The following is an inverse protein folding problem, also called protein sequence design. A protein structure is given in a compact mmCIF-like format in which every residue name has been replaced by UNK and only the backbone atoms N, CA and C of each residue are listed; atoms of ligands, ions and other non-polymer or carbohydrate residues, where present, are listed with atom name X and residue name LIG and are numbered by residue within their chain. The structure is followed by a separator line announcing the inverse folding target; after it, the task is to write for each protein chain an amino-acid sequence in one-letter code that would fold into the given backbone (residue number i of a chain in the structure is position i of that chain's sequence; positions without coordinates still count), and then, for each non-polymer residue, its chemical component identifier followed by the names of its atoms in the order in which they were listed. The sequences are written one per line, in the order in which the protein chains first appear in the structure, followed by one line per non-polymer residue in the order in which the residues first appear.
data_IF_603534301719
#
_entry.id   IF_603534301719
#
_cell.length_a   1.000
_cell.length_b   1.000
_cell.length_c   1.000
_cell.angle_alpha   90.00
_cell.angle_beta   90.00
_cell.angle_gamma   90.00
#
_symmetry.space_group_name_H-M   'P 1'
#
loop_
_entity.id
_entity.type
_entity.pdbx_description
1 polymer ?
2 polymer ?
3 water ?
#
# COMPACT_ATOMS: atom_id res chain seq x y z
N UNK A 4 20.61 21.71 34.02
CA UNK A 4 20.11 20.45 34.57
C UNK A 4 18.69 20.12 34.11
N UNK A 5 18.57 18.93 33.48
CA UNK A 5 17.32 18.40 32.93
C UNK A 5 16.61 17.49 33.94
N UNK A 6 15.39 17.89 34.31
CA UNK A 6 14.51 17.20 35.23
C UNK A 6 13.70 16.09 34.51
N UNK A 7 13.60 14.89 35.14
CA UNK A 7 12.89 13.71 34.66
C UNK A 7 11.47 14.05 34.13
N UNK A 8 10.68 14.76 34.96
CA UNK A 8 9.30 15.12 34.63
C UNK A 8 9.20 16.09 33.49
N UNK A 9 10.08 17.11 33.40
CA UNK A 9 10.05 18.06 32.29
C UNK A 9 10.46 17.39 30.98
N UNK A 10 11.51 16.54 31.00
CA UNK A 10 11.94 15.84 29.80
C UNK A 10 10.88 14.86 29.28
N UNK A 11 10.20 14.16 30.20
CA UNK A 11 9.15 13.20 29.86
C UNK A 11 7.95 13.93 29.26
N UNK A 12 7.65 15.13 29.77
CA UNK A 12 6.57 15.99 29.31
C UNK A 12 6.84 16.45 27.88
N UNK A 13 8.11 16.78 27.58
CA UNK A 13 8.47 17.27 26.24
C UNK A 13 8.49 16.22 25.18
N UNK A 14 9.05 15.01 25.47
CA UNK A 14 9.08 13.88 24.51
C UNK A 14 7.63 13.56 24.10
N UNK A 15 6.71 13.47 25.10
CA UNK A 15 5.26 13.25 24.87
C UNK A 15 4.66 14.31 23.96
N UNK A 16 4.97 15.61 24.21
CA UNK A 16 4.52 16.75 23.42
C UNK A 16 5.14 16.67 22.01
N UNK A 17 6.45 16.40 21.90
CA UNK A 17 7.14 16.23 20.61
C UNK A 17 6.42 15.15 19.83
N UNK A 18 6.08 14.04 20.51
CA UNK A 18 5.35 12.91 19.92
C UNK A 18 3.95 13.36 19.42
N UNK A 19 3.16 14.00 20.30
CA UNK A 19 1.82 14.53 19.98
C UNK A 19 1.85 15.38 18.71
N UNK A 20 2.87 16.28 18.58
CA UNK A 20 3.08 17.12 17.42
C UNK A 20 3.24 16.25 16.19
N UNK A 21 4.19 15.30 16.22
CA UNK A 21 4.49 14.35 15.14
C UNK A 21 3.25 13.61 14.68
N UNK A 22 2.49 13.02 15.64
CA UNK A 22 1.24 12.29 15.37
C UNK A 22 0.15 13.20 14.77
N UNK A 23 0.05 14.43 15.28
CA UNK A 23 -0.90 15.38 14.70
C UNK A 23 -0.61 15.63 13.22
N UNK A 24 0.68 15.84 12.85
CA UNK A 24 1.16 16.11 11.48
C UNK A 24 1.11 14.89 10.55
N UNK A 25 1.34 13.68 11.12
CA UNK A 25 1.37 12.40 10.41
C UNK A 25 -0.01 11.97 9.87
N UNK A 26 -1.09 12.20 10.62
CA UNK A 26 -2.47 11.81 10.24
C UNK A 26 -3.18 12.75 9.28
N UNK A 27 -2.62 13.97 9.04
CA UNK A 27 -3.16 15.01 8.14
C UNK A 27 -3.43 14.45 6.71
N UNK A 28 -2.51 13.61 6.18
CA UNK A 28 -2.60 13.02 4.84
C UNK A 28 -1.74 11.78 4.68
N UNK A 29 -1.69 11.20 3.46
CA UNK A 29 -0.90 10.00 3.17
C UNK A 29 0.52 10.32 2.69
N UNK A 30 0.92 11.60 2.72
CA UNK A 30 2.23 12.03 2.26
C UNK A 30 3.36 11.52 3.11
N UNK A 31 4.35 10.87 2.48
CA UNK A 31 5.54 10.39 3.18
C UNK A 31 6.32 11.64 3.58
N UNK A 32 6.55 11.78 4.87
CA UNK A 32 7.25 12.92 5.44
C UNK A 32 7.94 12.44 6.71
N UNK A 33 8.67 13.34 7.38
CA UNK A 33 9.41 13.02 8.59
C UNK A 33 8.50 12.64 9.77
N UNK A 34 7.37 13.33 9.95
CA UNK A 34 6.40 13.09 11.03
C UNK A 34 5.97 11.61 11.06
N UNK A 35 5.76 11.01 9.88
CA UNK A 35 5.38 9.62 9.73
C UNK A 35 6.58 8.76 10.09
N UNK A 36 7.78 9.14 9.59
CA UNK A 36 9.04 8.45 9.90
C UNK A 36 9.28 8.42 11.39
N UNK A 37 9.03 9.56 12.08
CA UNK A 37 9.19 9.78 13.53
C UNK A 37 8.17 8.98 14.34
N UNK A 38 6.89 9.00 13.91
CA UNK A 38 5.77 8.27 14.52
C UNK A 38 6.02 6.76 14.35
N UNK A 39 6.37 6.31 13.12
CA UNK A 39 6.65 4.90 12.88
C UNK A 39 7.84 4.40 13.74
N UNK A 40 8.86 5.29 13.97
CA UNK A 40 10.02 4.96 14.81
C UNK A 40 9.62 4.83 16.28
N UNK A 41 8.91 5.83 16.84
CA UNK A 41 8.47 5.79 18.25
C UNK A 41 7.66 4.52 18.50
N UNK A 42 6.65 4.24 17.65
CA UNK A 42 5.78 3.05 17.73
C UNK A 42 6.57 1.74 17.77
N UNK A 43 7.57 1.55 16.88
CA UNK A 43 8.43 0.37 16.76
C UNK A 43 9.39 0.25 17.96
N UNK A 44 10.06 1.35 18.32
CA UNK A 44 11.04 1.41 19.39
C UNK A 44 10.40 1.14 20.75
N UNK A 45 9.23 1.71 20.99
CA UNK A 45 8.61 1.53 22.29
C UNK A 45 7.55 0.45 22.30
N UNK A 46 7.21 -0.11 21.13
CA UNK A 46 6.12 -1.09 20.96
C UNK A 46 4.84 -0.45 21.48
N UNK A 47 4.36 0.59 20.80
CA UNK A 47 3.14 1.31 21.18
C UNK A 47 2.43 1.86 19.91
N UNK A 48 1.28 2.55 20.06
CA UNK A 48 0.56 3.22 18.97
C UNK A 48 -0.46 4.25 19.45
N UNK A 49 -0.23 5.49 19.07
CA UNK A 49 -1.04 6.63 19.47
C UNK A 49 -0.89 6.93 20.95
N UNK A 50 -1.78 7.79 21.45
CA UNK A 50 -1.87 8.14 22.85
C UNK A 50 -3.34 8.22 23.28
N UNK A 51 -3.55 8.02 24.58
CA UNK A 51 -4.81 8.13 25.29
C UNK A 51 -5.29 9.59 25.20
N UNK A 52 -4.34 10.56 25.32
CA UNK A 52 -4.56 12.00 25.28
C UNK A 52 -4.95 12.47 23.88
N UNK A 53 -4.75 11.64 22.86
CA UNK A 53 -5.07 11.99 21.49
C UNK A 53 -5.92 10.93 20.79
N UNK A 54 -6.97 10.44 21.51
CA UNK A 54 -7.96 9.42 21.10
C UNK A 54 -8.69 9.82 19.81
N UNK A 55 -8.82 11.13 19.57
CA UNK A 55 -9.49 11.65 18.37
C UNK A 55 -8.72 11.28 17.10
N UNK A 56 -7.47 10.76 17.25
CA UNK A 56 -6.64 10.38 16.11
C UNK A 56 -6.59 8.89 15.82
N UNK A 57 -6.95 8.03 16.77
CA UNK A 57 -6.90 6.57 16.60
C UNK A 57 -7.35 6.04 15.26
N UNK A 58 -8.55 6.39 14.81
CA UNK A 58 -9.00 5.89 13.50
C UNK A 58 -8.05 6.33 12.37
N UNK A 59 -7.66 7.62 12.37
CA UNK A 59 -6.74 8.25 11.43
C UNK A 59 -5.39 7.53 11.48
N UNK A 60 -4.90 7.23 12.68
CA UNK A 60 -3.68 6.48 12.91
C UNK A 60 -3.74 5.10 12.20
N UNK A 61 -4.88 4.42 12.28
CA UNK A 61 -5.11 3.13 11.62
C UNK A 61 -5.18 3.28 10.10
N UNK A 62 -5.94 4.31 9.64
CA UNK A 62 -6.15 4.69 8.26
C UNK A 62 -4.82 4.93 7.53
N UNK A 63 -3.80 5.38 8.25
CA UNK A 63 -2.49 5.69 7.67
C UNK A 63 -1.45 4.61 7.90
N UNK A 64 -1.89 3.46 8.46
CA UNK A 64 -1.02 2.33 8.76
C UNK A 64 0.22 2.83 9.52
N UNK A 65 0.01 3.51 10.65
CA UNK A 65 1.11 4.10 11.43
C UNK A 65 1.55 3.28 12.62
N UNK A 66 0.86 2.17 12.91
CA UNK A 66 1.18 1.24 13.99
C UNK A 66 2.23 0.24 13.54
N UNK A 67 2.97 -0.41 14.48
CA UNK A 67 4.02 -1.34 14.05
C UNK A 67 3.61 -2.56 13.23
N UNK A 68 4.61 -3.11 12.50
CA UNK A 68 4.55 -4.28 11.64
C UNK A 68 4.25 -5.54 12.46
N UNK A 69 3.40 -6.41 11.90
CA UNK A 69 3.01 -7.68 12.50
C UNK A 69 1.63 -7.76 13.14
N UNK A 70 1.22 -6.70 13.83
CA UNK A 70 -0.07 -6.70 14.54
C UNK A 70 -1.23 -6.17 13.73
N UNK A 71 -2.41 -6.82 13.90
CA UNK A 71 -3.67 -6.46 13.23
C UNK A 71 -4.32 -5.18 13.79
N UNK A 72 -5.46 -4.78 13.18
CA UNK A 72 -6.26 -3.60 13.53
C UNK A 72 -6.76 -3.64 14.97
N UNK A 73 -7.19 -4.82 15.47
CA UNK A 73 -7.69 -4.93 16.86
C UNK A 73 -6.56 -4.77 17.87
N UNK A 74 -5.40 -5.41 17.58
CA UNK A 74 -4.20 -5.32 18.40
C UNK A 74 -3.68 -3.90 18.43
N UNK A 75 -3.75 -3.19 17.29
CA UNK A 75 -3.28 -1.80 17.18
C UNK A 75 -4.23 -0.80 17.81
N UNK A 76 -5.55 -1.07 17.74
CA UNK A 76 -6.59 -0.24 18.37
C UNK A 76 -6.40 -0.32 19.89
N UNK A 77 -6.00 -1.51 20.40
CA UNK A 77 -5.79 -1.75 21.83
C UNK A 77 -4.32 -1.79 22.18
N UNK A 78 -3.46 -1.18 21.34
CA UNK A 78 -2.04 -1.15 21.62
C UNK A 78 -1.72 -0.20 22.75
N UNK A 79 -0.58 -0.46 23.42
CA UNK A 79 -0.05 0.32 24.55
C UNK A 79 0.07 1.81 24.17
N UNK A 80 -0.29 2.71 25.10
CA UNK A 80 -0.29 4.16 24.86
C UNK A 80 1.16 4.67 24.83
N UNK A 81 1.55 5.43 23.78
CA UNK A 81 2.93 5.91 23.68
C UNK A 81 3.41 6.84 24.80
N UNK A 82 2.50 7.62 25.40
CA UNK A 82 2.83 8.51 26.55
C UNK A 82 3.32 7.71 27.77
N UNK A 83 2.67 6.54 28.00
CA UNK A 83 3.03 5.62 29.05
C UNK A 83 4.38 4.96 28.78
N UNK A 84 4.61 4.56 27.51
CA UNK A 84 5.85 3.93 27.08
C UNK A 84 7.01 4.94 27.19
N UNK A 85 6.73 6.23 26.92
CA UNK A 85 7.68 7.35 27.08
C UNK A 85 7.98 7.49 28.58
N UNK A 86 6.96 7.44 29.45
CA UNK A 86 7.15 7.54 30.90
C UNK A 86 8.03 6.44 31.42
N UNK A 87 7.81 5.18 30.96
CA UNK A 87 8.59 4.01 31.36
C UNK A 87 10.03 4.20 30.92
N UNK A 88 10.30 4.76 29.72
CA UNK A 88 11.68 5.00 29.27
C UNK A 88 12.41 5.92 30.25
N UNK A 89 11.84 7.12 30.53
CA UNK A 89 12.48 8.09 31.42
C UNK A 89 12.59 7.71 32.89
N UNK A 90 11.81 6.70 33.32
CA UNK A 90 11.80 6.16 34.68
C UNK A 90 12.52 4.80 34.79
N UNK A 91 12.96 4.26 33.68
CA UNK A 91 13.71 3.02 33.66
C UNK A 91 12.92 1.76 33.93
N UNK A 92 11.64 1.74 33.55
CA UNK A 92 10.78 0.56 33.71
C UNK A 92 10.49 0.10 32.28
N UNK A 93 10.32 -1.22 32.00
CA UNK A 93 10.10 -1.71 30.61
C UNK A 93 9.82 -3.22 30.49
N UNK B 2 -15.12 -11.06 0.30
CA UNK B 2 -16.10 -10.39 -0.56
C UNK B 2 -15.84 -8.86 -0.54
N UNK B 3 -14.66 -8.43 -1.07
CA UNK B 3 -14.27 -7.01 -1.07
C UNK B 3 -14.69 -6.24 -2.36
N UNK B 4 -13.74 -5.75 -3.17
CA UNK B 4 -13.91 -4.94 -4.38
C UNK B 4 -14.73 -5.53 -5.51
N UNK B 5 -15.65 -4.73 -6.07
CA UNK B 5 -16.42 -5.09 -7.26
C UNK B 5 -16.08 -4.06 -8.33
N UNK B 6 -15.64 -4.53 -9.52
CA UNK B 6 -15.26 -3.64 -10.61
C UNK B 6 -16.20 -3.68 -11.82
N UNK B 7 -16.34 -2.52 -12.52
CA UNK B 7 -17.21 -2.36 -13.70
C UNK B 7 -16.69 -3.13 -14.94
N UNK B 8 -17.62 -3.52 -15.84
CA UNK B 8 -17.36 -4.32 -17.05
C UNK B 8 -16.50 -3.62 -18.14
N UNK B 9 -16.00 -4.42 -19.13
CA UNK B 9 -15.17 -3.94 -20.24
C UNK B 9 -15.88 -2.92 -21.15
N UNK B 10 -15.06 -2.04 -21.75
CA UNK B 10 -15.47 -0.96 -22.65
C UNK B 10 -14.50 -0.88 -23.84
N UNK B 11 -15.04 -1.04 -25.08
CA UNK B 11 -14.32 -0.92 -26.35
C UNK B 11 -14.75 0.41 -26.95
N UNK B 12 -13.76 1.24 -27.29
CA UNK B 12 -14.00 2.61 -27.75
C UNK B 12 -12.94 3.08 -28.80
N UNK B 13 -13.18 4.25 -29.42
CA UNK B 13 -12.30 4.84 -30.43
C UNK B 13 -11.64 6.10 -29.89
N UNK B 14 -10.43 6.48 -30.38
CA UNK B 14 -9.79 7.71 -29.91
C UNK B 14 -10.70 8.94 -29.89
N UNK B 15 -10.60 9.71 -28.81
CA UNK B 15 -11.41 10.91 -28.61
C UNK B 15 -12.57 10.77 -27.65
N UNK B 16 -13.03 9.53 -27.39
CA UNK B 16 -14.12 9.25 -26.45
C UNK B 16 -13.79 9.58 -24.96
N UNK B 17 -14.80 9.48 -24.09
CA UNK B 17 -14.70 9.73 -22.65
C UNK B 17 -15.41 8.61 -21.92
N UNK B 18 -14.75 8.02 -20.90
CA UNK B 18 -15.28 6.85 -20.14
C UNK B 18 -15.27 7.01 -18.63
N UNK B 19 -16.05 6.15 -17.98
CA UNK B 19 -16.12 6.06 -16.54
C UNK B 19 -15.99 4.58 -16.13
N UNK B 20 -14.92 4.28 -15.36
CA UNK B 20 -14.64 2.94 -14.81
C UNK B 20 -15.06 3.03 -13.35
N UNK B 21 -15.68 1.97 -12.81
CA UNK B 21 -16.17 2.03 -11.45
C UNK B 21 -15.62 0.94 -10.53
N UNK B 22 -15.66 1.20 -9.21
CA UNK B 22 -15.15 0.30 -8.17
C UNK B 22 -16.00 0.40 -6.92
N UNK B 23 -16.64 -0.71 -6.53
CA UNK B 23 -17.49 -0.77 -5.34
C UNK B 23 -16.84 -1.64 -4.25
N UNK B 24 -16.73 -1.09 -3.01
CA UNK B 24 -16.05 -1.76 -1.93
C UNK B 24 -16.76 -2.85 -1.14
N UNK B 25 -17.55 -2.54 -0.09
CA UNK B 25 -18.13 -3.55 0.83
C UNK B 25 -17.02 -4.26 1.68
N UNK B 26 -17.15 -4.18 3.00
CA UNK B 26 -16.20 -4.77 3.94
C UNK B 26 -15.05 -3.86 4.32
N UNK B 27 -15.04 -2.64 3.78
CA UNK B 27 -13.99 -1.65 4.02
C UNK B 27 -14.56 -0.29 4.49
N UNK B 28 -13.74 0.50 5.23
CA UNK B 28 -14.17 1.81 5.71
C UNK B 28 -14.05 2.84 4.59
N UNK B 29 -14.68 2.55 3.45
CA UNK B 29 -14.66 3.39 2.26
C UNK B 29 -14.83 4.87 2.60
N UNK B 30 -15.69 5.18 3.59
CA UNK B 30 -16.06 6.52 4.05
C UNK B 30 -14.90 7.45 4.46
N UNK B 31 -13.85 6.88 5.06
CA UNK B 31 -12.67 7.62 5.49
C UNK B 31 -11.42 6.83 5.14
N UNK B 32 -11.22 6.64 3.84
CA UNK B 32 -10.12 5.85 3.29
C UNK B 32 -9.46 6.48 2.07
N UNK B 33 -8.49 5.75 1.47
CA UNK B 33 -7.73 6.05 0.25
C UNK B 33 -8.08 4.99 -0.82
N UNK B 34 -8.59 5.44 -1.98
CA UNK B 34 -8.90 4.61 -3.15
C UNK B 34 -7.95 5.01 -4.25
N UNK B 35 -7.09 4.10 -4.63
CA UNK B 35 -6.12 4.32 -5.68
C UNK B 35 -6.55 3.55 -6.92
N UNK B 36 -6.04 3.99 -8.07
CA UNK B 36 -6.22 3.41 -9.39
C UNK B 36 -4.84 3.12 -9.95
N UNK B 37 -4.67 1.89 -10.45
CA UNK B 37 -3.40 1.43 -11.03
C UNK B 37 -3.63 1.00 -12.48
N UNK B 38 -2.84 1.56 -13.42
CA UNK B 38 -2.89 1.26 -14.85
C UNK B 38 -1.88 0.17 -15.18
N UNK B 39 -2.29 -0.82 -15.97
CA UNK B 39 -1.40 -1.87 -16.47
C UNK B 39 -1.51 -1.98 -17.99
N UNK B 40 -0.49 -1.47 -18.70
CA UNK B 40 -0.44 -1.51 -20.16
C UNK B 40 -0.09 -2.92 -20.62
N UNK B 41 -0.83 -3.47 -21.64
CA UNK B 41 -0.50 -4.82 -22.13
C UNK B 41 0.97 -4.94 -22.50
N UNK B 42 1.63 -6.03 -22.04
CA UNK B 42 3.06 -6.31 -22.22
C UNK B 42 3.98 -5.22 -21.58
N UNK B 43 3.40 -4.41 -20.70
CA UNK B 43 4.09 -3.35 -19.98
C UNK B 43 3.73 -3.37 -18.47
N UNK B 44 4.51 -2.63 -17.68
CA UNK B 44 4.42 -2.60 -16.23
C UNK B 44 3.22 -1.92 -15.59
N UNK B 45 3.24 -1.92 -14.26
CA UNK B 45 2.22 -1.29 -13.45
C UNK B 45 2.54 0.17 -13.27
N UNK B 46 1.51 1.01 -13.42
CA UNK B 46 1.63 2.45 -13.33
C UNK B 46 0.52 2.99 -12.42
N UNK B 47 0.88 3.83 -11.45
CA UNK B 47 -0.07 4.44 -10.51
C UNK B 47 -0.69 5.67 -11.19
N UNK B 48 -2.03 5.77 -11.17
CA UNK B 48 -2.73 6.88 -11.83
C UNK B 48 -2.95 8.05 -10.89
N UNK B 49 -3.64 7.76 -9.81
CA UNK B 49 -4.00 8.75 -8.83
C UNK B 49 -4.78 8.12 -7.72
N UNK B 50 -5.26 8.95 -6.79
CA UNK B 50 -5.86 8.52 -5.56
C UNK B 50 -6.81 9.55 -5.00
N UNK B 51 -7.89 9.09 -4.37
CA UNK B 51 -8.80 9.94 -3.61
C UNK B 51 -8.75 9.55 -2.12
N UNK B 52 -8.79 10.58 -1.26
CA UNK B 52 -8.90 10.48 0.19
C UNK B 52 -10.38 10.83 0.36
N UNK B 53 -11.22 9.82 0.65
CA UNK B 53 -12.65 10.03 0.83
C UNK B 53 -12.94 10.81 2.13
N UNK B 54 -11.92 10.99 2.96
CA UNK B 54 -12.04 11.75 4.20
C UNK B 54 -12.27 13.22 3.91
N UNK B 55 -11.33 13.84 3.20
CA UNK B 55 -11.37 15.26 2.85
C UNK B 55 -11.78 15.54 1.38
N UNK B 56 -11.89 14.51 0.55
CA UNK B 56 -12.18 14.65 -0.87
C UNK B 56 -10.97 15.03 -1.75
N UNK B 57 -9.74 15.10 -1.16
CA UNK B 57 -8.51 15.43 -1.88
C UNK B 57 -8.18 14.36 -2.89
N UNK B 58 -7.71 14.79 -4.06
CA UNK B 58 -7.36 13.89 -5.14
C UNK B 58 -5.97 14.25 -5.61
N UNK B 59 -5.15 13.23 -5.91
CA UNK B 59 -3.80 13.42 -6.41
C UNK B 59 -3.63 12.57 -7.66
N UNK B 60 -2.86 13.07 -8.66
CA UNK B 60 -2.60 12.34 -9.90
C UNK B 60 -1.15 12.38 -10.25
N UNK B 61 -0.67 11.33 -10.95
CA UNK B 61 0.67 11.29 -11.52
C UNK B 61 0.63 12.40 -12.59
N UNK B 62 1.64 13.31 -12.66
CA UNK B 62 1.60 14.43 -13.62
C UNK B 62 1.04 14.16 -15.01
N UNK B 63 1.33 12.97 -15.58
CA UNK B 63 0.81 12.59 -16.89
C UNK B 63 -0.70 12.52 -16.99
N UNK B 64 -1.38 12.08 -15.92
CA UNK B 64 -2.83 11.95 -15.93
C UNK B 64 -3.55 13.16 -15.35
N UNK B 65 -2.81 14.21 -14.97
CA UNK B 65 -3.32 15.44 -14.33
C UNK B 65 -4.66 16.03 -14.84
N UNK B 66 -4.75 16.31 -16.15
CA UNK B 66 -5.96 16.91 -16.70
C UNK B 66 -6.98 15.94 -17.29
N UNK B 67 -6.52 14.79 -17.83
CA UNK B 67 -7.45 13.80 -18.38
C UNK B 67 -8.26 13.01 -17.33
N UNK B 68 -7.56 12.38 -16.38
CA UNK B 68 -8.16 11.58 -15.30
C UNK B 68 -8.89 12.44 -14.28
N UNK B 69 -9.88 11.83 -13.61
CA UNK B 69 -10.71 12.46 -12.58
C UNK B 69 -11.16 11.34 -11.64
N UNK B 70 -11.26 11.64 -10.33
CA UNK B 70 -11.76 10.66 -9.38
C UNK B 70 -12.92 11.25 -8.62
N UNK B 71 -14.03 10.52 -8.55
CA UNK B 71 -15.17 10.93 -7.76
C UNK B 71 -15.67 9.75 -6.95
N UNK B 72 -16.40 10.01 -5.86
CA UNK B 72 -16.93 8.93 -5.05
C UNK B 72 -18.44 9.06 -4.80
N UNK B 73 -19.07 7.91 -4.54
CA UNK B 73 -20.46 7.76 -4.17
C UNK B 73 -20.37 6.98 -2.87
N UNK B 74 -20.29 7.71 -1.75
CA UNK B 74 -20.12 7.13 -0.41
C UNK B 74 -21.23 6.14 0.03
N UNK B 75 -22.54 6.48 -0.05
CA UNK B 75 -23.56 5.49 0.37
C UNK B 75 -23.51 4.15 -0.37
N UNK B 76 -23.19 4.16 -1.68
CA UNK B 76 -23.06 2.91 -2.44
C UNK B 76 -21.63 2.36 -2.34
N UNK B 77 -20.72 3.13 -1.67
CA UNK B 77 -19.30 2.84 -1.45
C UNK B 77 -18.63 2.60 -2.79
N UNK B 78 -18.79 3.57 -3.71
CA UNK B 78 -18.28 3.46 -5.06
C UNK B 78 -17.29 4.53 -5.44
N UNK B 79 -16.22 4.10 -6.13
CA UNK B 79 -15.17 4.97 -6.64
C UNK B 79 -15.28 4.99 -8.15
N UNK B 80 -15.14 6.20 -8.75
CA UNK B 80 -15.15 6.37 -10.19
C UNK B 80 -13.89 7.04 -10.68
N UNK B 81 -13.35 6.50 -11.77
CA UNK B 81 -12.21 7.05 -12.49
C UNK B 81 -12.75 7.46 -13.87
N UNK B 82 -12.80 8.80 -14.10
CA UNK B 82 -13.30 9.40 -15.34
C UNK B 82 -12.11 9.72 -16.23
N UNK B 83 -12.07 9.13 -17.42
CA UNK B 83 -10.97 9.35 -18.37
C UNK B 83 -11.52 10.03 -19.63
N UNK B 84 -10.90 11.14 -20.06
CA UNK B 84 -11.30 11.94 -21.23
C UNK B 84 -10.17 11.96 -22.27
N UNK B 85 -10.47 12.44 -23.52
CA UNK B 85 -9.53 12.55 -24.66
C UNK B 85 -8.74 11.24 -24.88
N UNK B 86 -9.48 10.12 -24.90
CA UNK B 86 -8.90 8.79 -25.00
C UNK B 86 -8.04 8.56 -26.24
N UNK B 87 -6.87 7.90 -26.06
CA UNK B 87 -5.93 7.52 -27.12
C UNK B 87 -5.46 6.06 -26.94
N UNK B 88 -4.62 5.55 -27.87
CA UNK B 88 -4.09 4.19 -27.85
C UNK B 88 -3.30 3.87 -26.58
N UNK B 89 -2.61 4.87 -26.00
CA UNK B 89 -1.85 4.63 -24.77
C UNK B 89 -2.69 4.46 -23.51
N UNK B 90 -4.02 4.63 -23.62
CA UNK B 90 -5.01 4.43 -22.55
C UNK B 90 -5.55 2.99 -22.59
N UNK B 91 -5.27 2.23 -23.68
CA UNK B 91 -5.62 0.82 -23.81
C UNK B 91 -4.77 0.10 -22.77
N UNK B 92 -5.45 -0.38 -21.70
CA UNK B 92 -4.87 -1.02 -20.52
C UNK B 92 -5.94 -1.62 -19.60
N UNK B 93 -5.47 -2.29 -18.53
CA UNK B 93 -6.34 -2.82 -17.47
C UNK B 93 -6.22 -1.81 -16.35
N UNK B 94 -7.34 -1.50 -15.74
CA UNK B 94 -7.38 -0.52 -14.69
C UNK B 94 -7.78 -1.23 -13.42
N UNK B 95 -6.89 -1.24 -12.46
CA UNK B 95 -7.17 -1.87 -11.17
C UNK B 95 -7.50 -0.81 -10.14
N UNK B 96 -8.41 -1.18 -9.29
CA UNK B 96 -8.84 -0.37 -8.17
C UNK B 96 -8.15 -0.92 -6.90
N UNK B 97 -7.51 -0.03 -6.11
CA UNK B 97 -6.81 -0.46 -4.89
C UNK B 97 -7.24 0.34 -3.64
N UNK B 98 -7.99 -0.29 -2.69
CA UNK B 98 -8.27 0.40 -1.44
C UNK B 98 -7.05 0.28 -0.52
N UNK B 99 -6.76 1.31 0.30
CA UNK B 99 -5.61 1.32 1.20
C UNK B 99 -5.94 2.09 2.47
N UNK B 100 -5.38 1.67 3.62
CA UNK B 100 -5.60 2.37 4.88
C UNK B 100 -5.77 1.64 6.19
N UNK B 101 -6.69 0.71 6.29
CA UNK B 101 -6.81 0.06 7.61
C UNK B 101 -6.20 -1.33 7.39
N UNK B 102 -4.92 -1.33 7.01
CA UNK B 102 -4.14 -2.49 6.60
C UNK B 102 -3.84 -2.45 5.09
N UNK B 103 -3.66 -3.62 4.46
CA UNK B 103 -3.30 -3.73 3.07
C UNK B 103 -4.22 -4.70 2.37
N UNK B 104 -4.72 -4.32 1.19
CA UNK B 104 -5.72 -5.10 0.51
C UNK B 104 -5.43 -5.59 -0.88
N UNK B 105 -6.11 -6.68 -1.24
CA UNK B 105 -6.11 -7.25 -2.56
C UNK B 105 -6.82 -6.26 -3.49
N UNK B 106 -6.31 -6.17 -4.72
CA UNK B 106 -6.80 -5.32 -5.79
C UNK B 106 -8.12 -5.88 -6.36
N UNK B 107 -8.80 -5.07 -7.19
CA UNK B 107 -10.00 -5.53 -7.89
C UNK B 107 -9.57 -6.43 -9.04
N UNK B 108 -10.50 -7.24 -9.60
CA UNK B 108 -10.12 -8.09 -10.75
C UNK B 108 -9.61 -7.33 -11.99
N UNK B 109 -10.00 -6.06 -12.10
CA UNK B 109 -9.60 -5.16 -13.18
C UNK B 109 -10.67 -4.86 -14.21
N UNK B 110 -10.58 -3.68 -14.87
CA UNK B 110 -11.47 -3.25 -15.94
C UNK B 110 -10.65 -3.00 -17.19
N UNK B 111 -10.95 -3.76 -18.26
CA UNK B 111 -10.25 -3.59 -19.53
C UNK B 111 -10.90 -2.48 -20.35
N UNK B 112 -10.09 -1.50 -20.72
CA UNK B 112 -10.49 -0.39 -21.58
C UNK B 112 -9.66 -0.51 -22.83
N UNK B 113 -10.33 -0.61 -23.99
CA UNK B 113 -9.64 -0.71 -25.27
C UNK B 113 -10.00 0.45 -26.19
N UNK B 114 -8.97 1.20 -26.61
CA UNK B 114 -9.06 2.39 -27.47
C UNK B 114 -8.37 2.07 -28.82
N UNK B 115 -9.14 1.60 -29.82
CA UNK B 115 -8.60 1.27 -31.16
C UNK B 115 -9.30 2.02 -32.29
N UNK B 116 -8.56 2.32 -33.37
CA UNK B 116 -9.12 3.00 -34.55
C UNK B 116 -9.05 2.11 -35.80
N UNK B 137 9.78 11.17 -5.09
CA UNK B 137 9.47 9.93 -5.81
C UNK B 137 10.45 8.82 -5.45
N UNK B 138 9.94 7.62 -5.10
CA UNK B 138 10.76 6.48 -4.67
C UNK B 138 10.85 5.40 -5.75
N UNK B 139 12.08 5.15 -6.26
CA UNK B 139 12.36 4.15 -7.28
C UNK B 139 12.59 2.74 -6.67
N UNK B 140 11.84 1.71 -7.17
CA UNK B 140 11.93 0.30 -6.76
C UNK B 140 12.81 -0.46 -7.72
N UNK B 141 13.63 -1.38 -7.19
CA UNK B 141 14.55 -2.18 -7.99
C UNK B 141 14.38 -3.65 -7.64
N UNK B 142 13.70 -4.39 -8.52
CA UNK B 142 13.45 -5.81 -8.34
C UNK B 142 14.54 -6.67 -9.00
N UNK B 143 15.00 -7.73 -8.29
CA UNK B 143 16.05 -8.63 -8.78
C UNK B 143 15.81 -10.08 -8.35
N UNK B 144 15.99 -11.10 -9.23
CA UNK B 144 16.37 -11.02 -10.65
C UNK B 144 15.20 -10.63 -11.55
N UNK B 145 15.46 -10.37 -12.84
CA UNK B 145 14.39 -10.00 -13.78
C UNK B 145 13.63 -11.23 -14.28
N UNK B 146 14.38 -12.33 -14.51
CA UNK B 146 13.89 -13.63 -14.99
C UNK B 146 14.49 -14.77 -14.17
N UNK B 147 13.69 -15.79 -13.86
CA UNK B 147 14.14 -16.92 -13.07
C UNK B 147 13.65 -18.25 -13.64
N UNK B 148 14.60 -19.09 -14.06
CA UNK B 148 14.32 -20.40 -14.65
C UNK B 148 14.56 -21.49 -13.61
N UNK B 149 13.48 -21.91 -12.90
CA UNK B 149 13.59 -22.92 -11.85
C UNK B 149 12.66 -24.13 -11.99
N UNK B 150 13.00 -25.23 -11.29
CA UNK B 150 12.25 -26.48 -11.28
C UNK B 150 11.59 -26.68 -9.92
N UNK B 151 10.40 -27.33 -9.90
CA UNK B 151 9.60 -27.61 -8.69
C UNK B 151 10.44 -28.13 -7.53
N UNK B 152 10.19 -27.59 -6.33
CA UNK B 152 10.89 -27.95 -5.11
C UNK B 152 12.07 -27.07 -4.76
N UNK B 153 12.53 -26.25 -5.73
CA UNK B 153 13.66 -25.34 -5.54
C UNK B 153 13.27 -24.15 -4.64
N UNK B 154 14.27 -23.61 -3.90
CA UNK B 154 14.07 -22.44 -3.04
C UNK B 154 14.60 -21.20 -3.77
N UNK B 155 13.71 -20.23 -3.96
CA UNK B 155 14.01 -19.00 -4.68
C UNK B 155 13.95 -17.79 -3.75
N UNK B 156 14.78 -16.76 -4.02
CA UNK B 156 14.83 -15.52 -3.24
C UNK B 156 14.84 -14.27 -4.13
N UNK B 157 13.66 -13.64 -4.28
CA UNK B 157 13.52 -12.42 -5.07
C UNK B 157 13.85 -11.25 -4.13
N UNK B 158 14.46 -10.19 -4.67
CA UNK B 158 14.90 -9.01 -3.93
C UNK B 158 14.25 -7.71 -4.44
N UNK B 159 13.90 -6.80 -3.52
CA UNK B 159 13.37 -5.49 -3.86
C UNK B 159 14.11 -4.41 -3.08
N UNK B 160 14.65 -3.43 -3.79
CA UNK B 160 15.39 -2.35 -3.17
C UNK B 160 14.75 -1.01 -3.49
N UNK B 161 14.48 -0.22 -2.44
CA UNK B 161 13.87 1.10 -2.53
C UNK B 161 15.00 2.13 -2.57
N UNK B 162 14.73 3.30 -3.19
CA UNK B 162 15.71 4.39 -3.29
C UNK B 162 15.86 5.12 -1.95
N UNK B 163 14.89 4.96 -1.05
CA UNK B 163 14.87 5.59 0.27
C UNK B 163 14.29 4.58 1.23
N UNK B 164 14.42 4.86 2.55
CA UNK B 164 13.80 4.04 3.59
C UNK B 164 12.27 4.15 3.37
N UNK B 165 11.62 3.01 3.07
CA UNK B 165 10.17 2.94 2.87
C UNK B 165 9.49 2.43 4.14
N UNK B 166 10.23 2.35 5.26
CA UNK B 166 9.70 2.02 6.58
C UNK B 166 8.84 0.72 6.64
N UNK B 167 9.21 -0.32 5.85
CA UNK B 167 8.53 -1.62 5.76
C UNK B 167 7.12 -1.55 5.16
N UNK B 168 6.78 -0.42 4.50
CA UNK B 168 5.47 -0.33 3.88
C UNK B 168 5.58 -0.75 2.45
N UNK B 169 5.72 -2.07 2.26
CA UNK B 169 5.94 -2.80 1.01
C UNK B 169 4.92 -3.93 0.89
N UNK B 170 4.74 -4.51 -0.32
CA UNK B 170 3.90 -5.67 -0.56
C UNK B 170 4.47 -6.50 -1.71
N UNK B 171 4.29 -7.81 -1.64
CA UNK B 171 4.70 -8.74 -2.70
C UNK B 171 3.43 -9.31 -3.32
N UNK B 172 3.38 -9.34 -4.65
CA UNK B 172 2.26 -9.86 -5.40
C UNK B 172 2.73 -10.89 -6.41
N UNK B 173 1.83 -11.82 -6.78
CA UNK B 173 2.07 -12.82 -7.82
C UNK B 173 1.04 -12.62 -8.93
N UNK B 174 1.52 -12.27 -10.12
CA UNK B 174 0.63 -12.06 -11.26
C UNK B 174 0.71 -13.18 -12.30
N UNK B 175 -0.40 -13.89 -12.49
CA UNK B 175 -0.54 -14.96 -13.49
C UNK B 175 -1.20 -14.33 -14.74
N UNK B 176 -0.70 -14.66 -15.96
CA UNK B 176 -1.17 -14.12 -17.26
C UNK B 176 -2.65 -13.77 -17.35
N UNK B 177 -2.92 -12.51 -17.73
CA UNK B 177 -4.25 -11.95 -17.89
C UNK B 177 -5.11 -11.90 -16.64
N UNK B 178 -4.48 -12.03 -15.44
CA UNK B 178 -5.16 -12.01 -14.15
C UNK B 178 -4.61 -10.89 -13.25
N UNK B 179 -5.44 -10.43 -12.28
CA UNK B 179 -5.09 -9.36 -11.34
C UNK B 179 -4.00 -9.82 -10.35
N UNK B 180 -3.01 -8.93 -10.02
CA UNK B 180 -1.94 -9.33 -9.07
C UNK B 180 -2.49 -9.83 -7.74
N UNK B 181 -2.09 -11.06 -7.37
CA UNK B 181 -2.54 -11.68 -6.13
C UNK B 181 -1.61 -11.30 -4.96
N UNK B 182 -2.18 -10.63 -3.93
CA UNK B 182 -1.44 -10.18 -2.74
C UNK B 182 -0.88 -11.37 -1.94
N UNK B 183 0.46 -11.47 -1.88
CA UNK B 183 1.13 -12.55 -1.16
C UNK B 183 1.52 -12.10 0.24
N UNK B 184 2.32 -11.03 0.33
CA UNK B 184 2.78 -10.50 1.61
C UNK B 184 2.63 -9.00 1.69
N UNK B 185 2.03 -8.52 2.80
CA UNK B 185 1.87 -7.09 3.04
C UNK B 185 2.76 -6.69 4.17
N UNK B 186 3.05 -5.40 4.30
CA UNK B 186 4.01 -4.95 5.28
C UNK B 186 5.35 -5.50 4.83
N UNK B 187 6.17 -6.00 5.69
CA UNK B 187 7.34 -6.57 5.02
C UNK B 187 7.27 -8.09 5.08
N UNK B 188 6.72 -8.56 6.19
CA UNK B 188 6.72 -9.90 6.72
C UNK B 188 5.38 -10.61 6.86
N UNK B 189 4.26 -9.86 6.77
CA UNK B 189 2.94 -10.42 7.00
C UNK B 189 2.31 -11.20 5.84
N UNK B 190 2.04 -12.48 6.06
CA UNK B 190 1.40 -13.31 5.05
C UNK B 190 -0.08 -12.99 4.94
N UNK B 191 -0.53 -12.60 3.74
CA UNK B 191 -1.93 -12.33 3.44
C UNK B 191 -2.77 -13.60 3.68
N UNK B 192 -3.99 -13.45 4.19
CA UNK B 192 -4.85 -14.60 4.49
C UNK B 192 -5.11 -15.51 3.29
N UNK B 193 -4.92 -16.80 3.53
CA UNK B 193 -5.09 -17.86 2.55
C UNK B 193 -3.84 -18.22 1.79
N UNK B 194 -2.76 -17.44 1.99
CA UNK B 194 -1.49 -17.65 1.28
C UNK B 194 -0.68 -18.78 1.95
N UNK B 195 -0.21 -19.79 1.16
CA UNK B 195 0.60 -20.88 1.75
C UNK B 195 1.86 -20.42 2.50
N UNK B 196 2.10 -21.11 3.63
CA UNK B 196 3.19 -20.93 4.59
C UNK B 196 4.58 -20.89 3.98
N UNK B 197 4.75 -21.60 2.84
CA UNK B 197 5.99 -21.73 2.06
C UNK B 197 6.49 -20.38 1.54
N UNK B 198 5.66 -19.32 1.63
CA UNK B 198 5.99 -17.96 1.20
C UNK B 198 6.48 -17.16 2.38
N UNK B 199 7.60 -16.47 2.22
CA UNK B 199 8.14 -15.69 3.33
C UNK B 199 8.77 -14.37 2.92
N UNK B 200 8.19 -13.30 3.45
CA UNK B 200 8.68 -11.96 3.26
C UNK B 200 9.62 -11.57 4.39
N UNK B 201 10.69 -10.85 4.07
CA UNK B 201 11.66 -10.38 5.05
C UNK B 201 12.21 -9.08 4.52
N UNK B 202 12.86 -8.30 5.38
CA UNK B 202 13.47 -7.06 4.97
C UNK B 202 13.21 -5.86 5.85
N UNK B 203 14.02 -4.81 5.64
CA UNK B 203 13.96 -3.57 6.41
C UNK B 203 14.57 -2.38 5.68
N UNK B 204 14.22 -1.18 6.16
CA UNK B 204 14.72 0.08 5.61
C UNK B 204 14.57 0.21 4.10
N UNK B 205 15.63 -0.20 3.38
CA UNK B 205 15.72 -0.11 1.93
C UNK B 205 15.76 -1.47 1.18
N UNK B 206 16.05 -2.60 1.86
CA UNK B 206 16.18 -3.91 1.22
C UNK B 206 15.16 -4.89 1.73
N UNK B 207 14.45 -5.57 0.82
CA UNK B 207 13.40 -6.50 1.18
C UNK B 207 13.56 -7.73 0.35
N UNK B 208 13.04 -8.87 0.82
CA UNK B 208 13.18 -10.14 0.12
C UNK B 208 11.93 -10.97 0.25
N UNK B 209 11.69 -11.77 -0.77
CA UNK B 209 10.62 -12.74 -0.75
C UNK B 209 11.26 -14.11 -1.06
N UNK B 210 11.18 -15.04 -0.11
CA UNK B 210 11.64 -16.41 -0.33
C UNK B 210 10.48 -17.36 -0.54
N UNK B 211 10.57 -18.16 -1.60
CA UNK B 211 9.58 -19.19 -1.88
C UNK B 211 10.25 -20.52 -1.57
N UNK B 212 9.78 -21.18 -0.51
CA UNK B 212 10.31 -22.46 -0.07
C UNK B 212 9.59 -23.58 -0.78
N UNK B 213 10.36 -24.51 -1.38
CA UNK B 213 9.86 -25.68 -2.11
C UNK B 213 8.81 -25.23 -3.12
N UNK B 214 9.30 -24.47 -4.13
CA UNK B 214 8.51 -23.92 -5.23
C UNK B 214 7.59 -24.98 -5.81
N UNK B 215 6.34 -24.61 -6.08
CA UNK B 215 5.35 -25.53 -6.61
C UNK B 215 4.86 -25.05 -7.98
N UNK B 216 4.02 -25.86 -8.65
CA UNK B 216 3.51 -25.54 -9.97
C UNK B 216 2.58 -24.34 -9.98
N UNK B 217 1.66 -24.28 -9.00
CA UNK B 217 0.67 -23.20 -8.84
C UNK B 217 1.25 -21.80 -8.47
N UNK B 218 2.57 -21.66 -8.42
CA UNK B 218 3.19 -20.39 -8.08
C UNK B 218 4.23 -19.94 -9.10
N UNK B 219 3.82 -20.00 -10.37
CA UNK B 219 4.62 -19.58 -11.51
C UNK B 219 3.97 -18.35 -12.14
N UNK B 220 4.81 -17.39 -12.54
CA UNK B 220 4.37 -16.15 -13.15
C UNK B 220 5.30 -14.99 -12.89
N UNK B 221 4.72 -13.78 -12.74
CA UNK B 221 5.47 -12.56 -12.46
C UNK B 221 5.25 -12.10 -11.01
N UNK B 222 6.35 -11.89 -10.30
CA UNK B 222 6.34 -11.42 -8.93
C UNK B 222 6.61 -9.93 -8.94
N UNK B 223 5.78 -9.16 -8.24
CA UNK B 223 5.92 -7.71 -8.16
C UNK B 223 6.04 -7.27 -6.73
N UNK B 224 6.87 -6.27 -6.48
CA UNK B 224 7.00 -5.61 -5.20
C UNK B 224 6.47 -4.19 -5.40
N UNK B 225 6.06 -3.55 -4.31
CA UNK B 225 5.49 -2.20 -4.33
C UNK B 225 5.69 -1.55 -2.97
N UNK B 226 5.96 -0.24 -2.96
CA UNK B 226 6.02 0.51 -1.71
C UNK B 226 4.69 1.30 -1.60
N UNK B 227 4.29 1.68 -0.37
CA UNK B 227 3.08 2.46 -0.11
C UNK B 227 3.43 3.67 0.79
N UNK B 228 4.73 4.02 0.80
CA UNK B 228 5.27 5.13 1.55
C UNK B 228 5.03 6.39 0.75
N UNK B 229 3.89 6.99 1.01
CA UNK B 229 3.46 8.18 0.32
C UNK B 229 2.97 7.95 -1.08
N UNK B 230 3.04 9.01 -1.87
CA UNK B 230 2.56 9.04 -3.23
C UNK B 230 3.66 9.68 -4.09
N UNK B 231 3.91 9.20 -5.33
CA UNK B 231 3.23 8.11 -6.05
C UNK B 231 3.70 6.70 -5.67
N UNK B 232 2.80 5.72 -5.81
CA UNK B 232 3.11 4.32 -5.55
C UNK B 232 3.98 3.82 -6.72
N UNK B 233 5.06 3.09 -6.42
CA UNK B 233 5.93 2.58 -7.49
C UNK B 233 6.17 1.09 -7.33
N UNK B 234 6.43 0.44 -8.47
CA UNK B 234 6.58 -1.00 -8.59
C UNK B 234 7.94 -1.40 -9.07
N UNK B 235 8.33 -2.62 -8.70
CA UNK B 235 9.56 -3.25 -9.14
C UNK B 235 9.37 -3.74 -10.56
N UNK B 236 10.50 -3.93 -11.26
CA UNK B 236 10.52 -4.39 -12.65
C UNK B 236 9.73 -5.65 -12.93
N UNK B 237 9.69 -6.54 -11.94
CA UNK B 237 9.01 -7.83 -12.01
C UNK B 237 10.06 -8.93 -12.04
N UNK B 238 9.65 -10.14 -11.63
CA UNK B 238 10.49 -11.33 -11.63
C UNK B 238 9.67 -12.43 -12.26
N UNK B 239 10.11 -12.92 -13.42
CA UNK B 239 9.37 -13.96 -14.12
C UNK B 239 9.90 -15.32 -13.70
N UNK B 240 9.08 -16.11 -12.99
CA UNK B 240 9.49 -17.45 -12.60
C UNK B 240 8.85 -18.43 -13.56
N UNK B 241 9.68 -19.34 -14.12
CA UNK B 241 9.25 -20.35 -15.09
C UNK B 241 10.04 -21.66 -14.97
N UNK B 242 9.38 -22.78 -15.35
CA UNK B 242 9.97 -24.12 -15.40
C UNK B 242 10.73 -24.28 -16.72
N UNK B 243 11.95 -24.88 -16.69
CA UNK B 243 12.69 -25.07 -17.95
C UNK B 243 12.49 -26.47 -18.54
#
# INVERSE_FOLDING_TARGET
GSGFVNKDQIAKDVKQFYDQALQQAVVDDDANNAKAVVKTFHETLDCCGSSTLTALTTSVLKNNLCPSGSNIISNLFKEDCHQKIDDLFSGKHHHHHH
EVRLHQSAAQLVQPGASVRLSCTTSGFNFKDSYLHWVKQRPAQGLEWIGRIDTGNGNVKFDPKFQDKATITTDIPSMTAYLHLSNLTSEDTAVYYCVPYGYGFHSWGDGTTLTVSSGGGGSGGGGSGGGGSGGGGSDIQMTQSPASLSVSVGETVTITCRASENIYRTLAWYLQKQGKSPQLLVYGATTLADGVPSRFSGSGSGTQYYLKINSLQSEDFGTYHCQHFWGTPWTFGGGTKVEIK
#
